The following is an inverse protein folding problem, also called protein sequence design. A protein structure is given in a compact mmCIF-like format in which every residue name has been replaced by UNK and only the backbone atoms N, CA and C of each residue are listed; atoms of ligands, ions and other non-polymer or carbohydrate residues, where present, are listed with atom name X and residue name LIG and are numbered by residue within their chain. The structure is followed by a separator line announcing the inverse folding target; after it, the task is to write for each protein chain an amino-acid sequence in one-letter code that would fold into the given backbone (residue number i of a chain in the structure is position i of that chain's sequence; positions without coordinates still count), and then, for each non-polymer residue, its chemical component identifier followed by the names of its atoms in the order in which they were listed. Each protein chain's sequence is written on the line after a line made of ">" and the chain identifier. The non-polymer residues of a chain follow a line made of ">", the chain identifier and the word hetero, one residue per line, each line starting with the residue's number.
data_IF_554205614975
#
_entry.id   IF_554205614975
#
_cell.length_a   1.000
_cell.length_b   1.000
_cell.length_c   1.000
_cell.angle_alpha   90.00
_cell.angle_beta   90.00
_cell.angle_gamma   90.00
#
_symmetry.space_group_name_H-M   'P 1'
#
loop_
_entity.id
_entity.type
_entity.pdbx_description
1 polymer ?
#
# COMPACT_ATOMS: atom_id res chain seq x y z
N UNK A 1 11.50 22.52 9.23
CA UNK A 1 10.27 21.77 8.45
C UNK A 1 9.49 20.94 8.95
N UNK A 2 8.63 21.18 9.75
CA UNK A 2 7.31 20.41 10.23
C UNK A 2 6.71 19.60 8.71
N UNK A 3 7.34 18.46 8.84
CA UNK A 3 6.96 17.53 8.20
C UNK A 3 5.30 17.27 7.59
N UNK A 4 4.89 17.49 6.36
CA UNK A 4 3.75 16.98 6.24
C UNK A 4 3.48 16.03 6.11
N UNK A 5 2.39 15.78 7.61
CA UNK A 5 1.75 14.59 7.45
C UNK A 5 0.69 14.05 6.62
N UNK A 6 1.28 12.80 5.53
CA UNK A 6 0.72 12.35 5.06
C UNK A 6 -0.26 11.66 5.07
N UNK A 7 -1.78 11.63 4.59
CA UNK A 7 -2.64 11.74 5.60
C UNK A 7 -3.19 10.39 4.50
N UNK A 8 -3.03 9.17 5.26
CA UNK A 8 -3.59 7.90 4.17
C UNK A 8 -5.15 7.72 3.81
N UNK A 9 -4.76 7.56 2.45
CA UNK A 9 -6.47 7.99 1.73
C UNK A 9 -6.32 7.07 1.06
N UNK A 10 -7.25 6.18 0.88
CA UNK A 10 -8.06 5.47 -0.65
C UNK A 10 -9.37 6.01 -1.26
N UNK A 11 -9.40 6.09 -2.32
CA UNK A 11 -10.66 6.68 -3.15
C UNK A 11 -11.21 5.57 -3.55
N UNK A 12 -12.41 5.25 -3.24
CA UNK A 12 -13.41 4.25 -4.03
C UNK A 12 -14.50 5.11 -5.06
N UNK A 13 -14.53 3.97 -5.77
CA UNK A 13 -15.64 3.93 -6.89
C UNK A 13 -16.43 3.35 -6.39
N UNK A 14 -17.56 4.07 -6.21
CA UNK A 14 -18.95 2.75 -5.65
C UNK A 14 -20.13 2.49 -6.37
N UNK A 15 -20.86 1.44 -6.58
CA UNK A 15 -21.77 0.99 -7.11
C UNK A 15 -21.03 0.72 -8.50
N UNK A 16 -19.90 0.52 -8.16
CA UNK A 16 -19.11 -0.64 -9.80
C UNK A 16 -20.43 -1.30 -10.32
N UNK A 17 -21.17 -1.87 -9.60
CA UNK A 17 -22.53 -2.91 -10.65
C UNK A 17 -23.02 -2.15 -11.40
N UNK A 18 -23.75 -0.87 -11.24
CA UNK A 18 -23.99 0.34 -12.11
C UNK A 18 -23.96 0.25 -13.41
N UNK A 19 -23.18 -0.46 -14.62
CA UNK A 19 -23.00 -0.22 -15.53
C UNK A 19 -23.46 0.51 -16.80
N UNK A 20 -24.74 0.23 -16.82
CA UNK A 20 -25.62 1.19 -17.50
C UNK A 20 -25.69 2.98 -16.93
N UNK A 21 -25.67 3.12 -15.62
CA UNK A 21 -25.69 4.11 -14.91
C UNK A 21 -24.63 4.88 -14.81
N UNK A 22 -23.43 4.26 -15.63
CA UNK A 22 -22.17 4.86 -15.19
C UNK A 22 -22.04 6.16 -15.51
N UNK A 23 -21.80 7.13 -14.40
CA UNK A 23 -21.76 8.50 -14.41
C UNK A 23 -19.57 8.62 -14.54
N UNK A 24 -19.35 7.81 -13.80
CA UNK A 24 -17.68 7.95 -13.71
C UNK A 24 -16.73 6.58 -14.27
N UNK A 25 -15.89 7.64 -15.53
CA UNK A 25 -15.20 6.24 -16.08
C UNK A 25 -13.87 5.49 -15.01
N UNK A 26 -13.49 4.75 -15.32
CA UNK A 26 -12.52 3.88 -14.55
C UNK A 26 -11.25 5.38 -14.89
N UNK A 27 -10.95 5.62 -15.91
CA UNK A 27 -10.01 6.47 -16.07
C UNK A 27 -9.91 8.06 -15.33
N UNK A 28 -11.09 8.56 -15.21
CA UNK A 28 -11.45 9.69 -14.45
C UNK A 28 -11.38 9.14 -12.71
N UNK A 29 -12.00 7.87 -12.50
CA UNK A 29 -11.48 8.22 -11.27
C UNK A 29 -10.01 7.05 -10.70
N UNK A 30 -9.11 7.00 -11.74
CA UNK A 30 -7.81 6.64 -11.50
C UNK A 30 -6.81 8.14 -11.82
N UNK A 31 -7.42 8.80 -12.46
CA UNK A 31 -6.65 10.25 -12.72
C UNK A 31 -6.83 11.20 -11.49
N UNK A 32 -7.99 10.97 -10.86
CA UNK A 32 -8.06 11.62 -10.03
C UNK A 32 -7.58 10.50 -8.37
N UNK A 33 -7.08 9.73 -8.33
CA UNK A 33 -6.51 9.25 -7.38
C UNK A 33 -4.68 9.41 -7.71
N UNK A 34 -4.18 9.68 -8.74
CA UNK A 34 -3.28 9.92 -8.83
C UNK A 34 -2.85 11.42 -8.63
N UNK A 35 -4.08 12.67 -8.81
CA UNK A 35 -3.67 13.72 -8.64
C UNK A 35 -3.99 13.90 -7.41
N UNK A 36 -4.74 13.08 -6.30
CA UNK A 36 -4.39 13.07 -4.74
C UNK A 36 -3.42 11.96 -4.38
N UNK A 37 -3.15 11.77 -5.27
CA UNK A 37 -1.66 10.47 -4.37
C UNK A 37 -2.35 9.82 -3.71
N UNK A 38 -3.53 8.69 -3.68
CA UNK A 38 -3.88 7.71 -2.64
C UNK A 38 -4.49 6.63 -3.90
N UNK A 39 -4.68 5.81 -3.61
CA UNK A 39 -4.74 4.31 -4.04
C UNK A 39 -6.43 4.51 -4.50
N UNK A 40 -7.05 3.96 -5.51
CA UNK A 40 -8.14 3.83 -6.25
C UNK A 40 -8.51 2.47 -6.36
N UNK A 41 -9.78 2.71 -5.97
CA UNK A 41 -10.62 0.93 -5.91
C UNK A 41 -11.78 1.22 -6.57
N UNK A 42 -12.55 0.41 -7.75
CA UNK A 42 -13.69 0.66 -7.73
C UNK A 42 -14.55 -0.88 -6.89
N UNK A 43 -15.80 -0.81 -6.65
CA UNK A 43 -15.97 -1.84 -5.43
C UNK A 43 -17.70 -1.27 -5.79
N UNK A 44 -18.88 -3.03 -5.81
CA UNK A 44 -20.10 -2.72 -5.42
C UNK A 44 -20.30 -3.11 -4.30
N UNK A 45 -20.86 -1.85 -3.01
CA UNK A 45 -21.51 -3.00 -1.87
C UNK A 45 -22.84 -4.01 -2.08
N UNK A 46 -23.23 -3.64 -2.94
CA UNK A 46 -24.48 -4.95 -3.03
C UNK A 46 -23.75 -6.26 -3.68
N UNK A 47 -22.82 -6.36 -4.70
CA UNK A 47 -22.05 -7.06 -4.93
C UNK A 47 -21.29 -7.96 -4.05
N UNK A 48 -20.82 -7.38 -3.35
CA UNK A 48 -19.77 -7.86 -2.76
C UNK A 48 -18.99 -6.64 -1.23
N UNK A 49 -19.60 -7.23 -0.17
CA UNK A 49 -19.14 -6.95 0.91
C UNK A 49 -17.63 -6.86 2.19
N UNK A 50 -16.71 -8.06 1.04
CA UNK A 50 -15.49 -8.48 1.31
C UNK A 50 -14.82 -7.39 0.51
N UNK A 51 -15.28 -6.88 -0.71
CA UNK A 51 -14.60 -5.32 -1.52
C UNK A 51 -14.13 -4.62 -0.29
N UNK A 52 -15.32 -4.10 0.12
CA UNK A 52 -15.12 -3.06 1.39
C UNK A 52 -14.53 -3.56 2.54
N UNK A 53 -14.59 -4.19 3.12
CA UNK A 53 -13.58 -4.87 4.14
C UNK A 53 -12.05 -5.09 3.61
N UNK A 54 -11.99 -5.46 2.47
CA UNK A 54 -10.53 -5.35 2.19
C UNK A 54 -10.09 -3.77 1.47
N UNK A 55 -10.71 -3.03 1.13
CA UNK A 55 -10.27 -1.39 1.46
C UNK A 55 -10.10 -0.72 2.74
N UNK A 56 -11.12 -1.41 3.96
CA UNK A 56 -10.49 -0.48 4.96
C UNK A 56 -9.17 -1.64 5.68
N UNK A 57 -9.07 -2.31 5.24
CA UNK A 57 -7.76 -3.67 5.94
C UNK A 57 -6.84 -2.39 5.46
N UNK A 58 -6.84 -2.05 3.84
CA UNK A 58 -5.62 -1.46 3.05
C UNK A 58 -5.66 -0.22 4.26
N UNK A 59 -6.70 0.61 3.67
CA UNK A 59 -6.43 1.86 4.82
C UNK A 59 -5.53 1.65 6.22
N UNK A 60 -6.25 0.55 6.91
CA UNK A 60 -5.88 0.20 7.97
C UNK A 60 -4.32 0.41 8.35
N UNK A 61 -3.85 -0.71 7.12
CA UNK A 61 -2.36 -1.14 7.11
C UNK A 61 -1.48 0.21 6.86
N UNK A 62 -2.07 1.26 6.04
CA UNK A 62 -1.10 2.69 5.67
C UNK A 62 -0.80 3.18 6.79
N UNK A 63 -1.94 2.73 7.35
CA UNK A 63 -1.78 4.23 8.85
C UNK A 63 -0.87 3.21 9.99
N UNK A 64 -1.16 2.17 9.75
CA UNK A 64 -0.54 1.32 10.61
C UNK A 64 1.49 1.72 10.45
N UNK A 65 1.30 1.37 9.05
CA UNK A 65 3.26 1.90 8.54
C UNK A 65 3.42 2.90 9.23
N UNK A 66 3.02 3.93 8.74
CA UNK A 66 2.76 5.47 8.90
C UNK A 66 3.67 5.64 10.37
N UNK A 67 2.78 4.54 11.34
CA UNK A 67 3.03 5.10 13.21
C UNK A 67 4.58 4.03 13.17
N UNK A 68 4.68 3.08 12.37
CA UNK A 68 6.60 2.42 12.30
C UNK A 68 7.74 3.15 12.59
N UNK A 69 7.94 3.40 14.33
CA UNK A 69 9.67 3.68 13.90
C UNK A 69 10.29 3.37 13.28
N UNK A 70 10.78 4.33 12.40
CA UNK A 70 12.32 4.35 11.77
C UNK A 70 13.32 3.32 12.35
N UNK A 71 14.04 1.95 11.91
CA UNK A 71 14.70 0.94 12.93
C UNK A 71 15.61 2.07 13.16
N UNK A 72 16.25 1.60 14.69
CA UNK A 72 17.14 2.21 14.87
C UNK A 72 18.33 1.83 14.29
N UNK A 73 19.48 3.03 14.15
CA UNK A 73 20.35 3.16 12.63
C UNK A 73 21.35 2.01 13.16
N UNK A 74 21.29 1.39 14.36
CA UNK A 74 22.30 -0.05 14.77
C UNK A 74 21.47 -0.93 14.74
N UNK A 75 20.41 -1.47 14.73
CA UNK A 75 19.76 -2.58 14.74
C UNK A 75 19.75 -2.72 13.11
N UNK A 76 19.40 -1.42 12.24
CA UNK A 76 19.43 -1.87 10.70
C UNK A 76 20.65 -2.10 10.23
N UNK A 77 21.89 -1.53 10.83
CA UNK A 77 23.06 -2.21 10.36
C UNK A 77 23.37 -3.56 10.49
N UNK A 78 22.81 -3.88 12.07
CA UNK A 78 23.15 -5.61 12.32
C UNK A 78 22.54 -6.45 11.47
N UNK A 79 20.98 -5.60 10.44
CA UNK A 79 20.43 -6.65 9.95
C UNK A 79 21.11 -6.71 8.80
N UNK A 80 21.56 -5.56 8.25
CA UNK A 80 22.03 -5.75 6.69
C UNK A 80 23.65 -5.86 6.97
N UNK A 81 24.27 -6.05 7.93
CA UNK A 81 25.44 -6.69 8.15
C UNK A 81 25.52 -8.26 8.08
N UNK A 82 24.22 -8.84 8.80
CA UNK A 82 23.84 -10.29 8.53
C UNK A 82 23.81 -10.74 7.39
N UNK A 83 22.72 -10.19 6.42
CA UNK A 83 21.92 -10.33 5.41
C UNK A 83 23.38 -10.24 4.21
N UNK A 84 24.54 -9.70 4.43
CA UNK A 84 26.00 -9.64 3.83
C UNK A 84 26.55 -11.08 4.01
N UNK A 85 27.06 -11.03 5.11
CA UNK A 85 27.51 -11.86 5.58
C UNK A 85 26.62 -13.21 5.48
N UNK A 86 25.83 -13.34 5.34
CA UNK A 86 24.61 -14.90 4.85
C UNK A 86 25.16 -15.01 3.30
N UNK A 87 25.09 -14.01 2.20
CA UNK A 87 25.23 -14.02 1.09
C UNK A 87 26.84 -14.69 0.83
N UNK A 88 27.57 -13.78 1.05
CA UNK A 88 29.15 -14.36 1.31
C UNK A 88 29.22 -15.54 1.77
N UNK A 89 29.08 -15.60 3.01
CA UNK A 89 29.51 -17.59 3.39
C UNK A 89 28.33 -18.52 2.27
N UNK A 90 26.85 -18.04 1.88
CA UNK A 90 26.04 -18.96 1.02
C UNK A 90 27.25 -18.83 -0.31
N UNK A 91 27.71 -17.99 -0.71
CA UNK A 91 28.68 -17.96 -2.01
C UNK A 91 29.84 -18.93 -2.08
N UNK A 92 30.15 -18.75 -0.70
CA UNK A 92 31.68 -19.97 -0.54
C UNK A 92 31.38 -21.15 -0.61
N UNK A 93 30.04 -21.29 0.10
CA UNK A 93 29.69 -22.86 0.25
C UNK A 93 29.02 -23.78 -1.19
N UNK A 94 29.05 -23.17 -2.56
CA UNK A 94 28.34 -23.34 -3.47
C UNK A 94 29.82 -23.34 -4.33
N UNK A 95 30.89 -23.72 -4.41
CA UNK A 95 32.37 -23.67 -5.19
C UNK A 95 33.07 -24.88 -5.06
N UNK A 96 32.08 -26.24 -4.34
CA UNK A 96 32.94 -27.54 -4.83
C UNK A 96 31.99 -28.30 -5.52
#
# INVERSE_FOLDING_TARGET
>A
MLGVSVVPTVLVGNKADLEIGREVTTEEGQKLAEDLRCSFKELSVAEAVLAVEAAVIQLIRMVLDQQRPLPDRRSYMLTVRHALTRKLTRSKTMQW
#
